data_IF_241032080244
#
_entry.id   IF_241032080244
#
_cell.length_a   1.000
_cell.length_b   1.000
_cell.length_c   1.000
_cell.angle_alpha   90.00
_cell.angle_beta   90.00
_cell.angle_gamma   90.00
#
_symmetry.space_group_name_H-M   'P 1'
#
loop_
_entity.id
_entity.type
_entity.pdbx_description
1 polymer ?
#
# COMPACT_ATOMS: atom_id res chain seq x y z
N UNK A 1 24.43 6.07 8.41
CA UNK A 1 24.26 6.96 8.48
C UNK A 1 24.48 8.47 7.02
N UNK A 2 23.43 8.31 5.84
CA UNK A 2 22.88 9.41 5.61
C UNK A 2 22.37 10.63 5.56
N UNK A 3 23.05 11.49 5.54
CA UNK A 3 22.19 12.63 5.41
C UNK A 3 21.18 12.98 4.66
N UNK A 4 21.10 12.23 3.69
CA UNK A 4 19.92 12.89 2.78
C UNK A 4 19.35 11.45 2.27
N UNK A 5 18.31 11.05 2.12
CA UNK A 5 17.84 9.88 1.62
C UNK A 5 16.31 9.77 1.04
N UNK A 6 16.01 9.03 -0.31
CA UNK A 6 14.19 9.24 -1.28
C UNK A 6 14.02 7.57 0.38
N UNK A 7 12.35 7.80 0.10
CA UNK A 7 11.76 7.14 0.67
C UNK A 7 10.19 6.40 -0.11
N UNK A 8 10.41 5.25 -0.41
CA UNK A 8 9.66 4.57 -1.37
C UNK A 8 8.65 3.17 -0.43
N UNK A 9 7.20 3.21 -0.89
CA UNK A 9 6.80 2.33 -0.15
C UNK A 9 5.43 2.27 -0.67
N UNK A 10 4.94 1.08 -0.88
CA UNK A 10 3.64 0.38 -1.01
C UNK A 10 2.92 -0.03 0.19
N UNK A 11 1.41 -0.27 0.26
CA UNK A 11 1.01 -0.50 1.49
C UNK A 11 1.46 -0.02 2.69
N UNK A 12 1.57 -0.94 3.95
CA UNK A 12 2.50 0.11 5.32
C UNK A 12 3.36 0.58 4.51
N UNK A 13 4.35 0.29 3.79
CA UNK A 13 5.29 1.10 3.63
C UNK A 13 4.87 2.25 2.95
N UNK A 14 3.71 2.36 2.50
CA UNK A 14 3.65 3.79 1.72
C UNK A 14 3.32 4.68 3.31
N UNK A 15 2.61 4.37 4.31
CA UNK A 15 2.17 5.34 4.96
C UNK A 15 3.19 5.44 5.76
N UNK A 16 4.55 4.23 5.83
CA UNK A 16 5.18 5.01 6.61
C UNK A 16 6.88 5.49 5.79
N UNK A 17 6.89 5.72 4.52
CA UNK A 17 7.60 6.53 3.59
C UNK A 17 7.00 8.06 3.99
N UNK A 18 6.21 8.07 4.02
CA UNK A 18 5.32 9.65 3.84
C UNK A 18 5.53 10.01 5.79
N UNK A 19 5.53 9.38 6.42
CA UNK A 19 5.28 9.64 7.41
C UNK A 19 6.86 9.96 8.16
N UNK A 20 7.70 9.49 7.52
CA UNK A 20 9.32 9.54 7.47
C UNK A 20 9.58 11.19 6.78
N UNK A 21 8.48 11.74 5.75
CA UNK A 21 8.98 13.02 4.83
C UNK A 21 7.87 13.98 6.19
N UNK A 22 7.57 13.40 7.36
CA UNK A 22 7.00 14.77 7.95
C UNK A 22 7.71 14.54 9.10
N UNK A 23 8.22 13.65 9.53
CA UNK A 23 8.89 13.43 10.73
C UNK A 23 10.44 14.03 10.68
N UNK A 24 10.67 13.83 9.49
CA UNK A 24 12.60 14.04 9.00
C UNK A 24 12.44 14.77 7.45
N UNK A 25 11.62 15.79 7.33
CA UNK A 25 11.09 16.54 6.28
C UNK A 25 13.09 17.35 5.24
N UNK A 26 13.97 17.59 6.44
CA UNK A 26 14.94 18.22 5.92
C UNK A 26 16.11 16.89 5.48
N UNK A 27 15.79 15.66 6.04
CA UNK A 27 16.15 14.73 5.30
C UNK A 27 16.05 13.75 3.89
N UNK A 28 14.65 14.06 3.95
CA UNK A 28 13.83 12.81 2.86
C UNK A 28 13.88 14.01 1.58
N UNK A 29 14.31 13.90 1.22
CA UNK A 29 14.57 14.38 -0.64
C UNK A 29 13.36 14.22 -1.21
N UNK A 30 12.47 13.15 -1.38
CA UNK A 30 11.46 12.92 -2.06
C UNK A 30 10.64 11.72 -1.54
N UNK A 31 9.59 11.34 -1.29
CA UNK A 31 8.62 10.24 -1.25
C UNK A 31 7.92 9.38 -2.26
N UNK A 32 8.11 8.35 -2.94
CA UNK A 32 7.57 7.82 -4.05
C UNK A 32 6.91 6.62 -3.22
N UNK A 33 5.21 6.75 -3.50
CA UNK A 33 4.37 5.56 -3.63
C UNK A 33 3.47 5.02 -4.63
N UNK A 34 3.66 3.57 -4.33
CA UNK A 34 2.57 2.67 -5.14
C UNK A 34 1.21 2.50 -4.74
N UNK A 35 0.97 3.20 -4.01
CA UNK A 35 -0.64 3.29 -3.07
C UNK A 35 -0.31 4.77 -2.06
N UNK A 36 -1.29 5.48 -2.33
CA UNK A 36 -1.50 6.25 -1.56
C UNK A 36 -3.44 6.93 -1.12
N UNK A 37 -3.40 6.37 -0.17
CA UNK A 37 -5.06 6.49 0.44
C UNK A 37 -5.05 8.06 0.45
N UNK A 38 -6.41 8.65 -0.44
CA UNK A 38 -6.83 9.84 -0.36
C UNK A 38 -8.44 10.00 0.01
N UNK A 39 -8.53 11.17 0.55
CA UNK A 39 -9.78 11.12 0.92
C UNK A 39 -10.55 12.49 0.58
N UNK A 40 -11.54 12.33 0.22
CA UNK A 40 -12.39 13.14 -0.57
C UNK A 40 -12.68 14.23 0.65
N UNK A 41 -12.76 15.43 0.39
CA UNK A 41 -13.36 16.46 1.51
C UNK A 41 -14.82 16.44 1.67
N UNK A 42 -15.55 17.16 2.98
CA UNK A 42 -17.04 16.96 3.03
C UNK A 42 -17.69 17.32 1.86
N UNK A 43 -17.33 18.49 1.37
CA UNK A 43 -17.63 18.88 -0.36
C UNK A 43 -16.63 18.38 -1.67
N UNK A 44 -16.58 17.68 -1.85
CA UNK A 44 -15.80 17.32 -3.07
C UNK A 44 -16.15 18.29 -4.32
N UNK A 45 -17.17 18.97 -4.65
CA UNK A 45 -17.72 19.01 -5.26
C UNK A 45 -17.95 18.14 -6.47
N UNK A 46 -18.16 18.53 -8.21
CA UNK A 46 -18.94 17.53 -9.18
C UNK A 46 -17.79 17.06 -9.21
N UNK A 47 -17.76 15.52 -9.37
CA UNK A 47 -17.31 14.58 -9.72
C UNK A 47 -17.11 13.88 -11.13
N UNK A 48 -15.67 13.88 -12.01
CA UNK A 48 -15.44 13.63 -13.32
C UNK A 48 -16.31 11.79 -12.70
N UNK A 49 -16.44 11.49 -13.68
CA UNK A 49 -16.85 9.48 -13.82
C UNK A 49 -15.52 9.01 -12.73
N UNK A 50 -14.62 8.82 -13.71
CA UNK A 50 -12.90 8.06 -13.14
C UNK A 50 -13.24 8.30 -11.97
N UNK A 51 -12.77 9.52 -11.21
CA UNK A 51 -12.76 10.05 -9.57
C UNK A 51 -14.34 9.45 -8.89
N UNK A 52 -15.42 9.31 -9.50
CA UNK A 52 -16.63 8.57 -9.12
C UNK A 52 -16.44 7.03 -9.02
N UNK A 53 -16.20 6.28 -10.23
CA UNK A 53 -15.28 4.83 -10.00
C UNK A 53 -14.59 4.68 -8.67
N UNK A 54 -13.54 5.01 -9.04
CA UNK A 54 -12.58 5.23 -7.62
C UNK A 54 -12.49 5.49 -6.74
N UNK A 55 -13.88 6.31 -6.18
CA UNK A 55 -14.92 6.20 -4.73
C UNK A 55 -15.50 5.14 -4.62
N UNK A 56 -15.82 4.72 -5.82
CA UNK A 56 -17.08 3.37 -5.21
C UNK A 56 -16.26 2.40 -5.14
N UNK A 57 -15.06 1.93 -5.64
CA UNK A 57 -13.86 1.05 -5.61
C UNK A 57 -13.45 0.81 -3.78
N UNK A 58 -13.24 1.72 -3.25
CA UNK A 58 -12.61 1.98 -2.36
C UNK A 58 -13.73 1.52 -1.53
N UNK A 59 -15.29 2.15 -1.56
CA UNK A 59 -15.98 1.69 -0.43
C UNK A 59 -16.37 0.21 -0.81
N UNK A 60 -16.33 -0.33 -1.81
CA UNK A 60 -16.82 -1.93 -1.96
C UNK A 60 -15.36 -2.57 -1.24
N UNK A 61 -14.44 -2.11 -1.67
CA UNK A 61 -13.37 -2.76 -0.83
C UNK A 61 -13.44 -2.85 0.82
N UNK A 62 -13.37 -1.66 1.04
CA UNK A 62 -13.96 -1.36 2.38
C UNK A 62 -15.14 -1.92 3.17
N UNK A 63 -16.28 -2.22 2.54
CA UNK A 63 -17.38 -3.41 2.87
C UNK A 63 -17.08 -4.69 2.58
N UNK A 64 -16.32 -5.29 1.55
CA UNK A 64 -16.16 -6.50 1.30
C UNK A 64 -14.74 -7.22 1.20
N UNK A 65 -14.01 -6.37 1.18
CA UNK A 65 -12.41 -6.88 1.00
C UNK A 65 -11.35 -6.74 2.23
N UNK A 66 -12.31 -5.91 3.11
CA UNK A 66 -11.31 -5.23 4.50
C UNK A 66 -11.47 -6.61 5.16
N UNK A 67 -12.23 -7.53 5.28
CA UNK A 67 -12.40 -8.54 6.24
C UNK A 67 -10.82 -9.03 7.25
N UNK A 68 -10.18 -9.16 6.42
CA UNK A 68 -8.95 -9.45 6.99
C UNK A 68 -7.88 -8.16 8.32
N UNK A 69 -8.64 -7.28 7.63
CA UNK A 69 -7.89 -5.90 8.34
C UNK A 69 -8.50 -6.00 9.23
N UNK A 70 -9.55 -6.33 9.14
CA UNK A 70 -10.63 -6.00 10.57
C UNK A 70 -10.75 -6.85 11.46
N UNK A 71 -10.21 -8.37 11.54
CA UNK A 71 -9.69 -9.25 12.12
C UNK A 71 -8.52 -8.83 12.58
N UNK A 72 -7.32 -8.39 11.88
CA UNK A 72 -6.20 -8.32 12.42
C UNK A 72 -5.83 -7.20 13.38
N UNK A 73 -7.11 -6.16 13.28
CA UNK A 73 -7.09 -4.97 13.56
C UNK A 73 -7.68 -4.71 15.32
N UNK A 74 -8.76 -5.97 15.31
CA UNK A 74 -9.47 -6.13 16.35
C UNK A 74 -9.22 -6.98 17.51
N UNK A 75 -8.97 -8.50 16.67
CA UNK A 75 -8.52 -10.08 17.81
C UNK A 75 -7.33 -10.72 17.12
N UNK A 76 -5.94 -9.95 16.40
CA UNK A 76 -4.59 -10.50 16.18
C UNK A 76 -3.98 -11.82 16.59
N UNK A 77 -4.65 -11.78 18.06
CA UNK A 77 -4.18 -13.24 18.63
C UNK A 77 -4.78 -14.13 18.53
N UNK A 78 -5.81 -14.19 18.59
CA UNK A 78 -6.82 -15.07 17.75
C UNK A 78 -6.14 -15.50 16.68
N UNK A 79 -6.43 -14.92 15.47
CA UNK A 79 -5.68 -15.43 14.06
C UNK A 79 -4.25 -15.66 14.23
N UNK A 80 -3.50 -15.37 14.78
CA UNK A 80 -2.22 -15.59 15.31
C UNK A 80 -1.88 -17.52 15.52
N UNK A 81 -2.86 -17.89 16.37
CA UNK A 81 -2.36 -19.26 17.18
C UNK A 81 -3.10 -20.15 15.49
N UNK A 82 -3.89 -19.59 14.74
CA UNK A 82 -4.41 -20.50 13.40
C UNK A 82 -3.28 -20.78 12.40
N UNK A 83 -2.84 -19.12 12.42
CA UNK A 83 -1.71 -18.89 10.94
C UNK A 83 -0.44 -19.43 11.60
N UNK A 84 0.25 -19.70 12.85
CA UNK A 84 1.38 -20.53 13.28
C UNK A 84 1.24 -21.53 13.30
N UNK A 85 0.01 -22.40 13.62
CA UNK A 85 0.13 -23.55 13.66
C UNK A 85 -0.01 -24.43 12.56
N UNK A 86 -0.74 -23.79 11.36
CA UNK A 86 -1.61 -24.43 10.01
C UNK A 86 -0.67 -23.51 9.05
N UNK A 87 0.18 -24.73 8.33
CA UNK A 87 1.30 -23.72 6.88
C UNK A 87 0.42 -23.71 5.94
N UNK A 88 -1.04 -24.71 6.01
CA UNK A 88 -2.35 -24.26 4.73
C UNK A 88 -2.85 -22.78 5.25
N UNK A 89 -3.60 -22.69 6.56
CA UNK A 89 -3.76 -21.53 6.92
C UNK A 89 -2.86 -20.81 6.32
N UNK A 90 -1.93 -20.39 6.96
CA UNK A 90 -0.87 -19.19 6.16
C UNK A 90 -0.71 -18.95 4.89
N UNK A 91 -1.11 -20.08 4.57
CA UNK A 91 -1.01 -20.19 2.95
C UNK A 91 -1.80 -19.56 2.50
N UNK A 92 -3.30 -20.00 2.10
CA UNK A 92 -4.29 -19.54 2.43
C UNK A 92 -4.59 -18.23 1.95
N UNK A 93 -4.17 -17.50 4.02
CA UNK A 93 -4.28 -16.41 4.43
C UNK A 93 -3.73 -15.13 3.54
N UNK A 94 -2.23 -15.57 2.40
CA UNK A 94 -1.54 -14.44 2.12
C UNK A 94 -1.95 -14.71 0.44
N UNK A 95 -2.26 -16.11 0.11
CA UNK A 95 -2.76 -15.91 -1.26
C UNK A 95 -4.00 -15.45 -1.30
N UNK A 96 -5.27 -15.67 -1.16
CA UNK A 96 -6.39 -14.92 -1.26
C UNK A 96 -5.95 -13.14 -1.70
N UNK A 97 -4.71 -12.78 -0.67
CA UNK A 97 -4.43 -11.60 -1.03
C UNK A 97 -4.14 -11.01 -2.72
N UNK A 98 -2.69 -12.64 -2.86
CA UNK A 98 -2.57 -12.41 -4.78
C UNK A 98 -3.55 -12.06 -5.19
N UNK A 99 -4.53 -13.57 -5.11
CA UNK A 99 -5.87 -13.61 -6.29
C UNK A 99 -6.56 -12.11 -6.26
N UNK A 100 -6.79 -11.34 -5.31
CA UNK A 100 -7.81 -10.10 -5.41
C UNK A 100 -7.01 -9.11 -5.74
N UNK A 101 -5.85 -8.83 -5.31
CA UNK A 101 -5.28 -7.31 -5.71
C UNK A 101 -3.83 -7.32 -6.60
N UNK A 102 -4.21 -8.14 -7.45
CA UNK A 102 -3.29 -8.30 -8.34
C UNK A 102 -3.69 -8.26 -9.74
N UNK A 103 -3.40 -7.94 -10.94
CA UNK A 103 -3.71 -7.34 -12.30
C UNK A 103 -4.84 -8.90 -12.86
N UNK A 104 -4.19 -9.92 -12.97
CA UNK A 104 -4.78 -11.34 -13.54
C UNK A 104 -5.34 -12.15 -12.45
N UNK A 105 -5.86 -12.05 -11.36
CA UNK A 105 -6.70 -12.09 -10.48
C UNK A 105 -6.72 -13.83 -10.16
N UNK A 106 -5.00 -14.02 -10.99
CA UNK A 106 -4.61 -15.62 -10.56
C UNK A 106 -3.03 -16.05 -9.77
N UNK A 107 -2.73 -15.77 -8.95
CA UNK A 107 -1.82 -15.43 -8.16
C UNK A 107 -0.84 -16.34 -8.77
N UNK A 108 -0.45 -17.33 -9.18
CA UNK A 108 0.40 -17.94 -10.02
C UNK A 108 1.03 -17.62 -11.62
N UNK A 109 -0.20 -16.42 -11.91
CA UNK A 109 0.05 -15.80 -13.19
C UNK A 109 0.15 -14.55 -13.28
N UNK A 110 -0.02 -13.91 -12.08
CA UNK A 110 0.33 -12.68 -11.97
C UNK A 110 1.93 -12.71 -11.02
N UNK A 111 2.27 -13.44 -10.45
CA UNK A 111 3.76 -13.68 -9.42
C UNK A 111 4.35 -14.90 -9.43
N UNK A 112 5.40 -14.96 -9.90
CA UNK A 112 6.06 -16.30 -10.08
C UNK A 112 5.62 -17.09 -8.63
N UNK A 113 5.43 -18.17 -9.08
CA UNK A 113 4.86 -19.44 -7.82
C UNK A 113 5.87 -19.53 -6.78
N UNK A 114 7.28 -19.79 -7.18
CA UNK A 114 8.50 -20.12 -6.04
C UNK A 114 8.25 -19.07 -5.21
N UNK A 115 8.46 -17.33 -5.91
CA UNK A 115 8.36 -16.18 -5.44
C UNK A 115 7.98 -16.03 -4.37
N UNK A 116 5.91 -16.27 -4.53
CA UNK A 116 4.83 -16.20 -3.77
C UNK A 116 4.97 -17.05 -2.54
N UNK A 117 5.60 -18.23 -2.89
CA UNK A 117 5.78 -19.70 -1.61
C UNK A 117 6.94 -19.04 -0.87
N UNK A 118 7.99 -18.93 -1.26
CA UNK A 118 9.22 -18.61 -0.92
C UNK A 118 8.37 -16.85 0.54
N UNK A 119 7.55 -16.01 -0.09
CA UNK A 119 7.12 -15.28 1.12
C UNK A 119 5.99 -15.83 2.36
N UNK A 120 5.44 -16.65 1.75
CA UNK A 120 4.53 -17.68 2.77
C UNK A 120 5.59 -18.58 3.73
N UNK A 121 6.38 -18.63 3.34
CA UNK A 121 7.10 -19.89 3.83
C UNK A 121 8.36 -18.93 4.58
N UNK A 122 8.67 -17.64 4.30
CA UNK A 122 8.82 -16.61 5.86
C UNK A 122 7.95 -16.28 6.99
N UNK A 123 7.08 -16.00 6.56
CA UNK A 123 6.07 -15.88 7.42
C UNK A 123 5.67 -17.07 8.82
N UNK A 124 5.63 -18.32 8.05
CA UNK A 124 5.77 -19.21 8.45
C UNK A 124 7.07 -19.56 9.28
N UNK A 125 7.69 -20.04 8.85
CA UNK A 125 9.38 -20.62 9.29
C UNK A 125 9.69 -19.45 10.59
N UNK A 126 9.38 -18.52 10.58
CA UNK A 126 9.85 -17.57 11.09
C UNK A 126 8.88 -17.18 12.49
N UNK A 127 7.78 -17.58 12.56
CA UNK A 127 6.53 -17.12 13.31
C UNK A 127 5.93 -16.11 13.43
N UNK A 128 5.99 -15.35 12.40
CA UNK A 128 5.79 -13.85 12.70
C UNK A 128 4.36 -13.33 11.78
N UNK A 129 3.38 -14.70 12.08
CA UNK A 129 2.05 -14.02 11.50
C UNK A 129 1.07 -13.26 12.63
N UNK A 130 1.38 -13.54 13.60
CA UNK A 130 1.17 -13.09 14.83
C UNK A 130 1.29 -11.46 15.20
N UNK A 131 3.06 -11.58 14.87
CA UNK A 131 3.72 -10.01 14.79
C UNK A 131 3.57 -8.96 13.95
N UNK A 132 3.23 -9.90 12.66
CA UNK A 132 2.25 -8.87 11.27
C UNK A 132 1.00 -8.63 11.85
N UNK A 133 0.23 -9.54 11.90
CA UNK A 133 -1.20 -8.68 12.78
C UNK A 133 -1.08 -7.94 13.53
N UNK A 134 -0.41 -7.81 14.73
CA UNK A 134 -0.31 -6.95 15.84
C UNK A 134 -0.38 -5.28 15.18
N UNK A 135 0.60 -5.18 14.02
CA UNK A 135 0.65 -3.78 13.64
C UNK A 135 -0.62 -3.68 12.97
N UNK A 136 -1.78 -4.27 12.53
CA UNK A 136 -3.17 -3.28 12.57
C UNK A 136 -3.64 -3.28 13.84
N UNK A 137 -3.30 -3.83 14.44
CA UNK A 137 -4.30 -3.67 16.40
C UNK A 137 -3.47 -2.33 16.42
N UNK A 138 -2.15 -1.86 16.89
CA UNK A 138 -1.85 -1.18 17.52
C UNK A 138 -1.83 0.32 16.51
N UNK A 139 -1.92 0.32 15.03
CA UNK A 139 -2.16 1.40 14.39
C UNK A 139 -3.86 1.54 14.72
N UNK A 140 -4.64 0.44 14.73
CA UNK A 140 -5.90 0.99 14.87
C UNK A 140 -6.39 1.97 16.37
N UNK A 141 -5.54 1.38 17.15
CA UNK A 141 -6.11 2.03 18.41
C UNK A 141 -5.27 3.50 18.70
N UNK A 142 -4.33 3.50 17.99
CA UNK A 142 -3.34 4.74 17.77
C UNK A 142 -4.03 5.56 16.74
N UNK A 143 -5.33 5.44 16.03
CA UNK A 143 -6.23 6.01 15.05
C UNK A 143 -5.08 6.86 14.35
N UNK A 144 -3.62 6.09 13.76
CA UNK A 144 -2.79 6.73 13.24
C UNK A 144 -3.28 6.48 11.45
N UNK A 145 -4.45 6.15 11.18
CA UNK A 145 -4.94 6.01 10.21
C UNK A 145 -5.01 7.68 9.20
N UNK A 146 -5.05 8.23 9.56
CA UNK A 146 -5.76 9.78 9.00
C UNK A 146 -3.78 10.56 9.44
N UNK A 147 -3.67 11.20 8.01
CA UNK A 147 -2.45 12.26 8.01
C UNK A 147 -3.32 13.57 8.34
N UNK A 148 -2.60 14.03 9.87
CA UNK A 148 -2.87 14.78 10.39
C UNK A 148 -1.74 16.15 9.82
N UNK A 149 -1.22 15.80 9.22
CA UNK A 149 -0.68 17.43 8.67
C UNK A 149 -0.13 17.10 7.20
N UNK A 150 -0.36 17.77 6.36
CA UNK A 150 0.34 18.39 5.20
C UNK A 150 1.66 18.51 4.90
N UNK A 151 2.47 17.06 4.10
CA UNK A 151 3.95 17.13 3.84
C UNK A 151 4.29 18.20 2.87
N UNK A 152 4.91 19.23 2.94
CA UNK A 152 5.93 19.63 2.32
C UNK A 152 7.00 18.85 1.21
N UNK A 153 7.03 17.53 1.67
CA UNK A 153 8.55 17.08 0.73
C UNK A 153 7.75 16.62 -0.44
N UNK A 154 8.72 16.96 -1.65
CA UNK A 154 8.37 16.32 -2.94
C UNK A 154 7.40 15.06 -2.91
N UNK A 155 6.52 14.29 -3.51
CA UNK A 155 5.79 13.55 -3.52
C UNK A 155 5.78 12.79 -5.27
N UNK A 156 5.52 11.62 -5.22
CA UNK A 156 5.49 11.16 -6.40
C UNK A 156 4.78 9.79 -6.21
N UNK A 157 3.80 9.50 -7.03
CA UNK A 157 2.59 8.49 -7.26
C UNK A 157 2.76 7.86 -8.55
N UNK A 158 2.75 6.57 -8.55
CA UNK A 158 2.51 5.50 -9.20
C UNK A 158 1.36 4.71 -9.22
N UNK A 159 0.25 4.68 -10.11
CA UNK A 159 -1.31 4.11 -10.00
C UNK A 159 -1.37 3.16 -10.58
N UNK A 160 -1.43 2.00 -9.92
CA UNK A 160 -1.56 0.84 -10.64
C UNK A 160 -3.47 0.15 -10.65
N UNK A 161 -3.74 -0.51 -11.88
CA UNK A 161 -5.41 -0.77 -12.07
C UNK A 161 -5.64 -0.99 -10.88
N UNK A 162 -4.87 -1.99 -10.55
CA UNK A 162 -5.64 -2.95 -9.48
C UNK A 162 -5.28 -2.58 -8.16
N UNK A 163 -4.87 -1.57 -7.75
CA UNK A 163 -4.61 -0.89 -6.49
C UNK A 163 -5.69 -0.97 -5.62
N UNK A 164 -5.78 -1.22 -4.54
CA UNK A 164 -7.16 -1.37 -3.45
C UNK A 164 -7.86 -0.21 -2.87
N UNK A 165 -6.90 0.81 -2.81
CA UNK A 165 -6.95 2.04 -2.61
C UNK A 165 -6.80 2.71 -3.63
N UNK A 166 -7.12 2.95 -5.24
CA UNK A 166 -7.06 3.79 -6.12
C UNK A 166 -7.41 5.24 -5.68
N UNK A 167 -5.89 5.67 -5.51
CA UNK A 167 -5.90 7.79 -5.26
C UNK A 167 -6.44 8.38 -6.44
N UNK A 168 -7.15 9.77 -5.81
CA UNK A 168 -8.19 10.69 -6.87
C UNK A 168 -6.87 11.70 -6.45
N UNK A 169 -5.92 12.27 -7.65
CA UNK A 169 -5.01 13.04 -7.80
C UNK A 169 -5.03 14.57 -7.14
N UNK A 170 -6.48 15.02 -7.29
CA UNK A 170 -6.81 16.61 -7.09
C UNK A 170 -7.06 16.36 -5.11
N UNK A 171 -7.27 15.53 -4.44
CA UNK A 171 -7.59 14.71 -3.20
C UNK A 171 -6.48 14.77 -2.51
N UNK A 172 -4.95 13.97 -3.06
CA UNK A 172 -4.06 13.67 -3.01
C UNK A 172 -2.95 15.35 -2.56
N UNK A 173 -3.29 16.28 -4.01
CA UNK A 173 -2.47 17.89 -3.51
C UNK A 173 -3.32 18.25 -2.18
N UNK A 174 -4.08 17.75 -1.88
CA UNK A 174 -4.86 18.53 0.19
C UNK A 174 -3.62 17.91 1.35
N UNK A 175 -2.84 16.66 0.85
CA UNK A 175 -2.32 16.69 1.94
C UNK A 175 -0.81 16.14 1.66
N UNK A 176 -0.38 16.24 0.43
CA UNK A 176 1.10 15.88 -0.31
C UNK A 176 1.45 16.93 -1.32
N UNK A 177 2.86 17.17 -1.13
CA UNK A 177 2.67 17.62 -2.70
C UNK A 177 3.54 17.12 -3.38
N UNK A 178 2.03 16.82 -4.83
CA UNK A 178 2.65 15.78 -5.61
C UNK A 178 3.49 16.34 -6.84
N UNK A 179 4.39 16.32 -6.91
CA UNK A 179 5.45 16.53 -8.27
C UNK A 179 5.82 15.60 -9.60
N UNK A 180 4.89 14.47 -8.67
CA UNK A 180 5.14 13.52 -10.14
C UNK A 180 4.24 12.90 -9.78
N UNK A 181 3.46 12.30 -10.92
CA UNK A 181 2.13 11.17 -10.93
C UNK A 181 2.05 10.39 -12.45
N UNK A 182 2.54 8.70 -12.28
CA UNK A 182 1.77 8.49 -13.34
C UNK A 182 0.96 7.15 -13.06
N UNK A 183 0.08 7.17 -14.49
CA UNK A 183 -0.81 5.88 -14.28
C UNK A 183 -0.50 5.31 -15.09
N UNK A 184 -0.58 3.91 -14.77
CA UNK A 184 -0.10 2.43 -15.43
C UNK A 184 -1.45 1.84 -15.97
N UNK A 185 -1.43 1.26 -16.90
CA UNK A 185 -2.27 0.65 -17.94
C UNK A 185 -2.31 -0.81 -17.33
N UNK A 186 -1.25 -1.57 -16.34
CA UNK A 186 -1.19 -2.61 -15.92
C UNK A 186 -0.11 -3.04 -14.79
N UNK A 187 -0.62 -4.32 -13.99
CA UNK A 187 0.05 -4.31 -12.40
C UNK A 187 -1.27 -4.12 -11.36
N UNK A 188 -0.94 -4.36 -10.13
CA UNK A 188 -2.02 -4.05 -9.06
C UNK A 188 -1.08 -3.70 -7.56
N UNK A 189 -1.53 -4.29 -6.26
CA UNK A 189 -1.37 -3.79 -4.87
C UNK A 189 0.29 -4.18 -5.33
N UNK A 190 0.77 -5.45 -5.79
CA UNK A 190 2.12 -5.81 -5.73
C UNK A 190 2.91 -5.83 -6.60
N UNK A 191 2.87 -3.99 -7.05
CA UNK A 191 3.36 -3.81 -8.48
C UNK A 191 4.92 -4.22 -8.32
N UNK A 192 5.68 -4.52 -7.19
CA UNK A 192 7.03 -4.62 -7.71
C UNK A 192 7.35 -6.25 -7.59
N UNK A 193 6.78 -6.89 -7.44
CA UNK A 193 6.28 -8.93 -7.88
C UNK A 193 6.15 -8.54 -9.23
N UNK A 194 4.46 -7.82 -9.45
CA UNK A 194 4.00 -8.05 -10.67
C UNK A 194 4.74 -7.37 -12.26
N UNK A 195 4.86 -6.30 -12.32
CA UNK A 195 5.41 -5.19 -12.97
C UNK A 195 6.86 -4.41 -12.55
N UNK A 196 7.89 -5.06 -12.25
CA UNK A 196 8.94 -4.82 -11.13
C UNK A 196 9.78 -3.58 -12.44
N UNK A 197 9.34 -3.77 -13.80
CA UNK A 197 10.08 -2.84 -14.91
C UNK A 197 9.66 -1.54 -15.16
N UNK A 198 7.84 -1.35 -14.71
CA UNK A 198 7.55 -0.55 -14.67
C UNK A 198 7.55 0.56 -13.31
N UNK A 199 7.61 -0.23 -11.52
CA UNK A 199 7.85 0.45 -10.61
C UNK A 199 9.28 0.93 -10.61
N UNK A 200 9.85 0.01 -10.88
CA UNK A 200 11.58 0.69 -11.27
C UNK A 200 12.11 1.94 -12.03
N UNK A 201 10.98 1.95 -12.78
CA UNK A 201 11.42 2.78 -13.92
C UNK A 201 10.48 4.49 -13.45
N UNK A 202 9.62 4.47 -12.78
CA UNK A 202 9.06 5.37 -12.74
C UNK A 202 9.71 5.91 -11.06
N UNK A 203 10.08 5.26 -10.24
CA UNK A 203 11.07 5.43 -9.28
C UNK A 203 12.06 6.29 -9.29
N UNK A 204 13.03 6.20 -10.46
CA UNK A 204 14.18 6.48 -10.63
C UNK A 204 13.83 7.58 -11.74
N UNK A 205 12.81 7.88 -12.37
CA UNK A 205 12.35 8.93 -13.16
C UNK A 205 12.12 9.96 -12.02
N UNK A 206 11.13 9.79 -10.98
CA UNK A 206 11.05 10.59 -9.83
C UNK A 206 12.32 11.17 -9.04
N UNK A 207 13.30 10.08 -8.63
CA UNK A 207 14.11 10.74 -7.54
C UNK A 207 15.34 11.08 -8.89
N UNK A 208 15.26 11.32 -10.21
CA UNK A 208 16.21 11.87 -10.84
C UNK A 208 16.71 13.60 -10.77
N UNK A 209 15.86 14.10 -10.61
CA UNK A 209 15.77 15.24 -10.18
C UNK A 209 16.18 15.60 -8.84
N UNK A 210 16.00 14.84 -7.87
CA UNK A 210 15.67 15.19 -6.56
C UNK A 210 17.38 14.82 -5.91
N UNK A 211 18.41 14.14 -6.88
CA UNK A 211 20.00 13.47 -5.95
C UNK A 211 20.46 15.09 -5.90
#
# INVERSE_FOLDING_TARGET
>A
GYQRYGAQGGDWGSIISRELGLAASGQVAGVHLNMLITRPPDDPGELTEEEARRLQASRAFRATGSGYSAIQGTKPQTLAYGLTDSPAGQLAWITEKFGEWTDNGLPDEAVDRDQLLTNVTLYWLTGTAGSSARLYYETARARAWSPTARSTVPTGVAVFPREIAPPIRRFAGQSDTITHWTEFGRGGHFAAMEVPDLLVGDVREFFRPLR
#
